data_IF_962877674232
#
_entry.id   IF_962877674232
#
_cell.length_a   1.000
_cell.length_b   1.000
_cell.length_c   1.000
_cell.angle_alpha   90.00
_cell.angle_beta   90.00
_cell.angle_gamma   90.00
#
_symmetry.space_group_name_H-M   'P 1'
#
loop_
_entity.id
_entity.type
_entity.pdbx_description
1 polymer ?
#
# COMPACT_ATOMS: atom_id res chain seq x y z
N UNK A 1 5.97 -9.20 -13.77
CA UNK A 1 5.11 -7.92 -14.14
C UNK A 1 6.25 -7.25 -14.00
N UNK A 2 5.32 -5.15 -13.94
CA UNK A 2 6.27 -4.63 -13.79
C UNK A 2 5.27 -3.80 -12.77
N UNK A 3 5.92 -2.63 -12.38
CA UNK A 3 5.69 -1.14 -11.43
C UNK A 3 4.66 -0.73 -12.09
N UNK A 4 4.30 -0.85 -13.34
CA UNK A 4 3.83 -0.08 -14.32
C UNK A 4 2.09 -0.80 -14.12
N UNK A 5 1.80 -2.07 -14.34
CA UNK A 5 1.47 -2.77 -14.40
C UNK A 5 0.56 -2.83 -12.47
N UNK A 6 1.34 -2.85 -11.83
CA UNK A 6 1.14 -3.04 -10.50
C UNK A 6 0.36 -1.62 -9.87
N UNK A 7 0.85 -0.82 -10.42
CA UNK A 7 -0.25 0.73 -10.40
C UNK A 7 -1.39 1.08 -11.23
N UNK A 8 -1.55 0.07 -12.42
CA UNK A 8 -2.53 0.31 -12.97
C UNK A 8 -3.87 -0.55 -12.25
N UNK A 9 -3.11 -1.69 -11.89
CA UNK A 9 -4.00 -2.98 -11.15
C UNK A 9 -4.96 -2.28 -10.02
N UNK A 10 -4.04 -1.71 -9.43
CA UNK A 10 -4.57 -0.58 -8.02
C UNK A 10 -5.44 0.66 -8.39
N UNK A 11 -5.14 1.47 -9.03
CA UNK A 11 -6.10 2.24 -9.86
C UNK A 11 -7.15 1.70 -10.50
N UNK A 12 -7.31 0.71 -11.38
CA UNK A 12 -8.37 -0.08 -11.76
C UNK A 12 -9.54 -0.72 -10.55
N UNK A 13 -8.74 -1.24 -9.14
CA UNK A 13 -9.22 -1.98 -8.28
C UNK A 13 -10.50 -0.89 -7.48
N UNK A 14 -9.99 0.29 -7.25
CA UNK A 14 -10.26 1.24 -6.87
C UNK A 14 -11.69 1.70 -7.25
N UNK A 15 -11.70 2.13 -9.10
CA UNK A 15 -12.62 2.34 -9.77
C UNK A 15 -13.28 1.23 -9.91
N UNK A 16 -13.81 0.30 -10.13
CA UNK A 16 -14.55 -0.93 -9.94
C UNK A 16 -14.94 -0.97 -8.46
N UNK A 17 -15.04 -0.79 -6.95
CA UNK A 17 -15.37 -0.49 -6.38
C UNK A 17 -16.26 0.51 -5.86
N UNK A 18 -16.03 1.73 -6.77
CA UNK A 18 -16.92 2.70 -6.53
C UNK A 18 -16.55 3.55 -5.88
N UNK A 19 -15.48 3.71 -5.10
CA UNK A 19 -14.88 4.05 -3.50
C UNK A 19 -14.23 5.42 -4.16
N UNK A 20 -14.92 6.69 -4.08
CA UNK A 20 -14.06 7.61 -4.18
C UNK A 20 -13.76 8.18 -3.02
N UNK A 21 -14.01 7.68 -1.73
CA UNK A 21 -13.55 8.12 -0.28
C UNK A 21 -12.16 8.33 0.26
N UNK A 22 -11.84 9.54 0.56
CA UNK A 22 -10.71 9.33 1.07
C UNK A 22 -10.65 9.63 3.09
N UNK A 23 -10.40 8.74 3.87
CA UNK A 23 -9.42 7.33 3.32
C UNK A 23 -9.74 6.68 2.72
N UNK A 24 -9.31 6.04 1.63
CA UNK A 24 -9.79 4.37 1.30
C UNK A 24 -9.69 3.33 2.09
N UNK A 25 -10.81 2.69 2.46
CA UNK A 25 -11.31 1.78 3.01
C UNK A 25 -10.48 0.59 2.98
N UNK A 26 -9.19 -0.57 3.38
CA UNK A 26 -8.83 -0.91 2.61
C UNK A 26 -9.17 -2.58 3.27
N UNK A 27 -9.42 -2.82 4.80
CA UNK A 27 -10.21 -3.60 5.33
C UNK A 27 -11.54 -3.86 3.86
N UNK A 28 -11.93 -3.11 4.32
CA UNK A 28 -13.18 -3.47 3.28
C UNK A 28 -12.67 -3.91 1.48
N UNK A 29 -12.01 -3.23 1.04
CA UNK A 29 -11.14 -3.89 -0.44
C UNK A 29 -10.91 -5.29 -0.12
N UNK A 30 -9.66 -5.52 1.40
CA UNK A 30 -9.71 -7.09 1.50
C UNK A 30 -10.54 -8.01 1.75
N UNK A 31 -11.91 -7.62 2.42
CA UNK A 31 -13.23 -8.42 2.73
C UNK A 31 -14.02 -8.48 1.18
N UNK A 32 -13.52 -7.43 -0.06
CA UNK A 32 -14.33 -7.66 -0.90
C UNK A 32 -13.90 -9.05 -1.97
N UNK A 33 -12.61 -9.12 -2.10
CA UNK A 33 -11.35 -9.90 -1.98
C UNK A 33 -11.34 -10.81 -1.72
N UNK A 34 -11.90 -11.57 -0.80
CA UNK A 34 -12.09 -12.34 0.27
C UNK A 34 -11.00 -12.56 1.12
N UNK A 35 -10.47 -11.73 1.21
CA UNK A 35 -9.28 -11.94 2.62
C UNK A 35 -9.51 -11.70 3.54
N UNK A 36 -9.95 -12.24 4.63
CA UNK A 36 -10.53 -11.45 5.66
C UNK A 36 -9.51 -10.58 6.83
N UNK A 37 -9.36 -9.69 7.53
CA UNK A 37 -7.85 -9.26 8.15
C UNK A 37 -8.24 -9.80 9.45
N UNK A 38 -7.07 -10.50 10.05
CA UNK A 38 -7.16 -10.36 11.64
C UNK A 38 -5.70 -9.75 11.94
N UNK A 39 -6.11 -9.03 13.43
CA UNK A 39 -4.86 -8.66 14.08
C UNK A 39 -4.74 -9.08 15.29
N UNK A 40 -3.09 -9.63 14.94
CA UNK A 40 -2.53 -10.63 16.20
C UNK A 40 -1.26 -10.05 16.43
N UNK A 41 -0.78 -10.60 17.52
CA UNK A 41 0.47 -9.65 17.94
C UNK A 41 1.96 -10.92 17.69
N UNK A 42 2.43 -10.33 16.31
CA UNK A 42 3.42 -10.96 15.21
C UNK A 42 4.73 -11.08 15.96
N UNK A 43 5.56 -11.54 15.48
CA UNK A 43 7.36 -11.48 16.09
C UNK A 43 8.02 -10.34 15.62
N UNK A 44 9.00 -9.49 16.60
CA UNK A 44 9.10 -8.34 16.46
C UNK A 44 9.35 -7.18 14.96
N UNK A 45 9.72 -8.41 14.05
CA UNK A 45 10.44 -7.75 12.66
C UNK A 45 9.28 -8.19 11.77
N UNK A 46 8.34 -8.08 12.43
CA UNK A 46 7.02 -9.09 11.65
C UNK A 46 5.97 -7.69 11.49
N UNK A 47 5.30 -7.20 10.52
CA UNK A 47 4.21 -6.41 10.09
C UNK A 47 2.87 -6.94 9.76
N UNK A 48 3.23 -7.74 9.07
CA UNK A 48 2.21 -8.72 8.17
C UNK A 48 2.31 -10.11 7.42
N UNK A 49 1.31 -10.83 7.53
CA UNK A 49 1.76 -12.53 6.89
C UNK A 49 0.36 -11.94 5.84
N UNK A 50 0.27 -12.67 4.43
CA UNK A 50 -0.59 -13.09 3.63
C UNK A 50 -0.55 -14.93 3.69
N UNK A 51 -1.20 -15.46 4.70
CA UNK A 51 -1.27 -16.82 4.99
C UNK A 51 -2.58 -17.66 3.80
N UNK A 52 -1.84 -18.32 2.68
CA UNK A 52 -2.92 -19.45 2.28
C UNK A 52 -2.46 -20.55 1.93
N UNK A 53 -3.73 -21.20 1.82
CA UNK A 53 -3.58 -22.79 1.83
C UNK A 53 -4.08 -23.26 0.26
N UNK A 54 -3.98 -22.42 -0.80
CA UNK A 54 -4.78 -22.56 -2.05
C UNK A 54 -6.04 -22.27 -2.51
N UNK A 55 -6.79 -22.33 -1.39
CA UNK A 55 -8.32 -22.41 -1.93
C UNK A 55 -8.37 -20.79 -1.24
N UNK A 56 -8.59 -21.16 0.34
CA UNK A 56 -8.74 -19.59 1.45
C UNK A 56 -7.49 -19.04 1.23
N UNK A 57 -7.49 -17.42 1.76
CA UNK A 57 -6.26 -16.75 1.85
C UNK A 57 -6.40 -15.56 3.09
N UNK A 58 -5.85 -15.34 4.25
CA UNK A 58 -6.11 -14.52 5.24
C UNK A 58 -5.07 -13.36 5.16
N UNK A 59 -5.23 -12.31 5.24
CA UNK A 59 -4.11 -11.38 6.03
C UNK A 59 -4.23 -11.36 7.23
N UNK A 60 -2.77 -11.52 8.42
CA UNK A 60 -2.89 -11.00 9.62
C UNK A 60 -1.57 -10.02 9.52
N UNK A 61 -1.97 -9.25 10.83
CA UNK A 61 -1.53 -7.45 10.93
C UNK A 61 -1.21 -7.59 12.00
N UNK A 62 0.13 -6.78 12.19
CA UNK A 62 0.98 -6.50 13.70
C UNK A 62 0.08 -5.52 14.46
N UNK A 63 -0.40 -6.13 15.61
CA UNK A 63 -1.60 -5.42 16.60
C UNK A 63 -0.93 -3.70 17.14
N UNK A 64 0.18 -4.14 17.48
CA UNK A 64 0.99 -3.09 18.08
C UNK A 64 1.48 -2.03 16.92
N UNK A 65 1.41 -2.10 15.43
CA UNK A 65 2.01 -1.32 14.69
C UNK A 65 0.90 0.19 14.99
N UNK A 66 1.36 1.27 14.62
CA UNK A 66 0.43 2.28 14.00
C UNK A 66 -0.20 2.23 13.25
N UNK A 67 -1.21 3.22 13.03
CA UNK A 67 -2.74 2.59 12.08
C UNK A 67 -2.65 2.75 11.02
N UNK A 68 -1.16 3.87 10.43
CA UNK A 68 -1.02 3.96 9.54
C UNK A 68 -0.20 3.19 8.57
N UNK A 69 0.74 2.14 9.84
CA UNK A 69 0.86 1.06 9.15
C UNK A 69 0.75 0.03 8.66
N UNK A 70 -0.46 -0.49 9.85
CA UNK A 70 -1.86 -1.96 9.98
C UNK A 70 -2.25 -1.03 8.01
N UNK A 71 -2.62 0.10 7.46
CA UNK A 71 -3.01 0.16 6.63
C UNK A 71 -2.34 0.07 5.81
N UNK A 72 -1.48 0.26 5.51
CA UNK A 72 -0.54 0.16 4.79
C UNK A 72 0.56 -1.74 4.40
N UNK A 73 0.37 -2.04 5.65
CA UNK A 73 0.38 -3.74 5.25
C UNK A 73 -0.86 -4.60 4.92
N UNK A 74 -1.91 -4.08 5.05
CA UNK A 74 -3.24 -4.67 4.19
C UNK A 74 -2.73 -4.55 2.88
N UNK A 75 -2.83 -3.27 2.71
CA UNK A 75 -3.03 -2.63 1.24
C UNK A 75 -1.73 -3.08 0.13
N UNK A 76 -0.47 -3.33 1.11
CA UNK A 76 0.82 -4.53 0.72
C UNK A 76 0.35 -5.84 0.36
N UNK A 77 -0.50 -6.35 1.32
CA UNK A 77 -0.82 -7.76 1.00
C UNK A 77 -1.91 -8.26 0.10
N UNK A 78 -2.67 -7.12 -0.02
CA UNK A 78 -3.62 -7.12 -1.25
C UNK A 78 -3.25 -7.18 -2.62
N UNK A 79 -1.85 -6.07 -2.24
CA UNK A 79 -1.04 -6.09 -3.78
C UNK A 79 -0.36 -7.35 -3.85
N UNK A 80 -0.04 -8.51 -3.17
CA UNK A 80 0.91 -9.99 -3.36
C UNK A 80 -0.25 -10.40 -4.00
N UNK A 81 -1.40 -10.47 -3.04
CA UNK A 81 -2.35 -11.81 -3.45
C UNK A 81 -3.21 -11.06 -5.06
N UNK A 82 -3.57 -9.60 -5.43
CA UNK A 82 -4.10 -9.35 -6.62
C UNK A 82 -3.27 -9.29 -7.58
N UNK A 83 -2.14 -9.39 -7.78
CA UNK A 83 -1.06 -9.58 -8.32
C UNK A 83 -0.63 -10.95 -8.47
N UNK A 84 -0.75 -11.83 -7.57
CA UNK A 84 -0.52 -12.85 -7.79
C UNK A 84 0.92 -13.35 -8.07
N UNK A 85 1.66 -13.00 -7.01
CA UNK A 85 2.79 -13.33 -6.61
C UNK A 85 2.49 -14.64 -6.04
N UNK A 86 3.54 -15.44 -6.88
CA UNK A 86 3.89 -16.34 -6.34
C UNK A 86 4.84 -16.75 -4.98
N UNK A 87 4.86 -17.36 -4.19
CA UNK A 87 6.07 -17.76 -3.27
C UNK A 87 6.30 -19.02 -3.52
N UNK A 88 7.70 -19.36 -2.78
CA UNK A 88 8.27 -20.45 -2.99
C UNK A 88 7.33 -21.82 -2.82
N UNK A 89 7.39 -22.87 -3.54
CA UNK A 89 7.07 -23.84 -3.71
C UNK A 89 6.97 -24.76 -2.26
N UNK A 90 5.63 -24.98 -1.95
CA UNK A 90 5.41 -25.27 -0.54
C UNK A 90 5.51 -24.07 0.71
N UNK A 91 5.42 -22.97 0.37
CA UNK A 91 5.17 -22.06 1.04
C UNK A 91 3.65 -21.15 1.26
N UNK A 92 3.43 -21.38 2.03
CA UNK A 92 1.75 -20.61 1.93
C UNK A 92 1.54 -19.24 2.88
N UNK A 93 3.35 -18.85 3.06
CA UNK A 93 2.86 -17.73 4.01
C UNK A 93 4.07 -16.84 3.19
N UNK A 94 3.71 -15.27 2.83
CA UNK A 94 4.36 -14.28 2.45
C UNK A 94 4.77 -13.67 4.24
N UNK A 95 5.47 -12.96 4.32
CA UNK A 95 5.82 -12.74 5.47
C UNK A 95 6.37 -11.15 5.59
N UNK A 96 5.66 -10.06 5.50
CA UNK A 96 6.40 -8.90 5.33
C UNK A 96 7.16 -8.38 6.71
N UNK A 97 8.34 -8.32 6.19
CA UNK A 97 9.18 -7.71 7.86
C UNK A 97 9.52 -6.42 7.75
N UNK A 98 8.43 -5.54 7.27
CA UNK A 98 8.37 -3.86 7.30
C UNK A 98 9.76 -3.23 6.34
N UNK A 99 10.28 -4.03 5.52
CA UNK A 99 11.41 -3.56 4.91
C UNK A 99 10.63 -1.83 4.00
N UNK A 100 10.45 -0.68 4.75
CA UNK A 100 10.29 0.17 3.63
C UNK A 100 11.34 0.61 2.68
N UNK A 101 10.79 1.12 1.47
CA UNK A 101 11.28 1.63 0.56
C UNK A 101 12.03 2.73 1.29
N UNK A 102 12.89 3.04 1.78
CA UNK A 102 13.93 3.89 2.29
C UNK A 102 14.16 4.83 1.18
N UNK A 103 14.23 6.33 0.56
CA UNK A 103 14.57 6.59 -0.79
C UNK A 103 16.40 7.12 -0.59
N UNK A 104 17.07 5.86 -0.06
CA UNK A 104 17.93 5.55 -0.44
C UNK A 104 18.54 5.40 -1.65
N UNK A 105 18.50 6.10 -3.50
CA UNK A 105 18.61 5.88 -4.68
C UNK A 105 19.50 4.22 -4.87
N UNK A 106 19.29 4.47 -5.95
CA UNK A 106 19.59 3.13 -6.65
C UNK A 106 20.79 2.19 -6.36
N UNK A 107 20.56 1.61 -5.46
CA UNK A 107 21.81 0.74 -5.41
C UNK A 107 21.63 -1.02 -5.79
N UNK A 108 21.51 -0.76 -7.23
CA UNK A 108 21.14 -1.59 -8.26
C UNK A 108 22.11 -3.03 -7.54
N UNK A 109 22.18 -3.36 -5.87
CA UNK A 109 22.96 -4.22 -5.47
C UNK A 109 22.93 -5.46 -4.67
N UNK A 110 21.94 -5.01 -3.90
CA UNK A 110 21.48 -5.46 -2.74
C UNK A 110 19.82 -5.84 -3.15
N UNK A 111 19.41 -6.83 -4.22
CA UNK A 111 18.73 -8.29 -4.01
C UNK A 111 17.26 -8.23 -3.35
N UNK A 112 16.20 -6.77 -3.73
CA UNK A 112 15.12 -5.94 -3.85
C UNK A 112 14.33 -6.98 -4.35
N UNK A 113 13.72 -8.06 -3.74
CA UNK A 113 12.59 -8.53 -5.01
C UNK A 113 11.30 -7.78 -5.70
N UNK A 114 11.62 -7.71 -6.99
CA UNK A 114 10.75 -6.98 -7.87
C UNK A 114 9.29 -7.22 -7.34
N UNK A 115 8.93 -8.44 -6.64
CA UNK A 115 7.17 -8.81 -6.08
C UNK A 115 7.09 -7.48 -5.09
N UNK A 116 8.26 -7.39 -4.07
CA UNK A 116 8.04 -6.33 -2.53
C UNK A 116 7.68 -5.09 -3.48
N UNK A 117 8.65 -4.53 -4.63
CA UNK A 117 8.73 -3.29 -5.40
C UNK A 117 7.15 -2.81 -5.82
N UNK A 118 6.75 -4.15 -6.73
CA UNK A 118 5.75 -4.56 -6.80
C UNK A 118 4.37 -3.99 -6.15
N UNK A 119 4.33 -4.86 -5.23
CA UNK A 119 3.26 -4.46 -3.96
C UNK A 119 3.65 -3.62 -2.77
N UNK A 120 4.44 -2.61 -2.73
CA UNK A 120 4.94 -1.38 -2.40
C UNK A 120 4.05 -0.82 -3.51
N UNK A 121 4.35 -0.87 -4.31
CA UNK A 121 3.89 0.33 -5.99
C UNK A 121 1.95 0.27 -6.16
N UNK A 122 1.79 -0.97 -5.77
CA UNK A 122 0.53 -1.05 -5.59
C UNK A 122 -0.39 -0.46 -4.16
N UNK A 123 0.10 -0.98 -3.01
CA UNK A 123 -0.13 -0.44 -1.56
C UNK A 123 -0.98 1.03 -1.92
N UNK A 124 0.66 1.73 -2.03
CA UNK A 124 0.67 3.33 -2.52
C UNK A 124 -0.47 3.93 -3.56
N UNK A 125 -0.81 3.24 -4.59
CA UNK A 125 -1.34 3.67 -5.40
C UNK A 125 -2.51 3.65 -4.97
N UNK A 126 -3.07 2.14 -4.42
CA UNK A 126 -4.51 1.92 -3.32
C UNK A 126 -5.09 2.34 -2.33
N UNK A 127 -3.52 2.89 -1.52
CA UNK A 127 -4.02 3.88 -0.53
C UNK A 127 -4.15 5.26 -0.99
N UNK A 128 -3.45 5.91 -1.91
CA UNK A 128 -3.41 7.51 -2.42
C UNK A 128 -3.86 7.58 -4.47
N UNK A 129 -5.03 7.15 -4.51
CA UNK A 129 -5.34 6.77 -5.95
C UNK A 129 -5.16 8.24 -6.50
N UNK A 130 -4.91 8.38 -7.84
CA UNK A 130 -4.44 9.57 -8.51
C UNK A 130 -5.26 10.48 -8.78
N UNK A 131 -6.50 10.49 -8.84
CA UNK A 131 -7.25 10.93 -8.93
C UNK A 131 -7.92 12.07 -7.82
N UNK A 132 -7.88 11.14 -6.40
CA UNK A 132 -8.05 11.53 -4.86
C UNK A 132 -7.20 12.59 -4.73
N UNK A 133 -6.21 12.25 -4.82
CA UNK A 133 -4.69 13.09 -4.54
C UNK A 133 -4.95 14.04 -5.91
N UNK A 134 -5.20 13.81 -6.62
CA UNK A 134 -5.41 15.52 -7.15
C UNK A 134 -6.49 16.58 -6.88
N UNK A 135 -7.44 15.53 -7.08
CA UNK A 135 -8.74 16.58 -6.69
C UNK A 135 -8.56 17.47 -4.90
N UNK A 136 -7.65 16.61 -3.83
CA UNK A 136 -7.79 17.14 -2.96
C UNK A 136 -6.59 18.41 -2.42
N UNK A 137 -5.41 18.04 -3.86
CA UNK A 137 -4.51 19.02 -3.83
C UNK A 137 -5.19 20.13 -4.40
N UNK A 138 -6.22 20.35 -5.80
CA UNK A 138 -6.77 21.21 -6.13
C UNK A 138 -8.07 22.03 -5.13
N UNK A 139 -8.40 21.24 -3.74
CA UNK A 139 -9.08 21.97 -2.87
C UNK A 139 -8.12 22.74 -1.96
N UNK A 140 -6.54 22.53 -2.59
CA UNK A 140 -5.83 23.42 -1.34
C UNK A 140 -5.48 24.86 -2.14
N UNK A 141 -6.25 25.83 -3.43
CA UNK A 141 -6.35 26.86 -3.82
C UNK A 141 -5.15 26.93 -4.89
N UNK A 142 -4.35 26.00 -5.55
CA UNK A 142 -3.33 26.12 -6.88
C UNK A 142 -2.35 26.68 -6.83
N UNK A 143 -1.66 27.03 -5.35
CA UNK A 143 -0.20 27.59 -5.21
C UNK A 143 0.55 26.26 -5.08
N UNK A 144 2.04 26.53 -4.79
CA UNK A 144 3.11 25.75 -4.24
C UNK A 144 2.84 25.03 -3.04
N UNK A 145 2.80 24.04 -3.00
CA UNK A 145 2.58 22.83 -1.69
C UNK A 145 4.22 23.05 -0.81
N UNK A 146 3.63 23.49 0.54
CA UNK A 146 4.38 23.53 1.52
C UNK A 146 3.87 22.15 2.40
N UNK A 147 4.89 22.19 3.14
CA UNK A 147 4.83 20.98 4.23
C UNK A 147 3.74 21.24 5.26
N UNK A 148 2.84 22.02 5.31
CA UNK A 148 1.66 21.86 5.99
C UNK A 148 0.67 20.99 5.36
N UNK A 149 1.15 21.75 4.01
CA UNK A 149 -0.29 20.95 3.01
C UNK A 149 0.52 19.29 2.60
N UNK A 150 1.34 19.07 2.96
CA UNK A 150 1.93 17.91 3.09
C UNK A 150 0.82 16.81 4.25
N UNK A 151 1.41 17.30 5.34
CA UNK A 151 0.79 17.06 7.16
C UNK A 151 -0.61 16.77 6.74
N UNK A 152 -1.42 17.85 6.14
CA UNK A 152 -3.12 17.71 5.86
C UNK A 152 -3.51 17.07 4.79
N UNK A 153 -2.54 16.90 3.55
CA UNK A 153 -3.25 15.39 2.65
C UNK A 153 -2.64 14.05 3.32
N UNK A 154 -1.31 13.95 3.92
CA UNK A 154 -1.25 12.82 5.01
C UNK A 154 -2.10 12.54 5.87
N UNK A 155 -2.81 13.53 6.62
CA UNK A 155 -3.76 13.24 7.20
C UNK A 155 -4.85 12.28 6.81
N UNK A 156 -5.60 13.19 5.92
CA UNK A 156 -6.87 13.12 4.96
C UNK A 156 -6.31 11.72 4.04
N UNK A 157 -5.38 11.05 3.95
CA UNK A 157 -5.23 10.08 3.64
C UNK A 157 -5.02 8.93 4.41
N UNK A 158 -4.67 9.13 5.59
CA UNK A 158 -4.41 8.44 6.33
C UNK A 158 -3.13 7.43 6.17
N UNK A 159 -2.02 8.03 5.84
CA UNK A 159 -0.64 7.38 5.35
C UNK A 159 0.41 8.70 5.96
N UNK A 160 1.59 8.16 6.08
CA UNK A 160 2.70 8.92 6.77
C UNK A 160 2.90 10.00 5.67
N UNK A 161 3.60 10.69 6.09
CA UNK A 161 4.20 12.69 5.23
C UNK A 161 5.42 12.18 4.32
N UNK A 162 5.90 10.87 4.63
CA UNK A 162 7.24 10.53 3.72
C UNK A 162 6.42 9.79 2.71
N UNK A 163 5.36 9.18 2.85
CA UNK A 163 4.66 8.06 1.74
C UNK A 163 3.93 9.58 0.90
N UNK A 164 3.26 10.36 1.09
CA UNK A 164 2.11 11.45 0.95
C UNK A 164 3.48 12.29 -0.30
N UNK A 165 4.60 12.77 0.84
CA UNK A 165 5.71 13.23 -0.07
C UNK A 165 6.23 12.45 -1.67
N UNK A 166 6.52 11.72 -1.69
CA UNK A 166 6.77 10.11 -2.52
C UNK A 166 5.96 10.30 -3.38
N UNK A 167 4.30 10.29 -3.28
CA UNK A 167 3.22 9.96 -3.93
C UNK A 167 3.01 11.25 -4.88
N UNK A 168 3.14 12.57 -3.87
CA UNK A 168 2.83 14.08 -4.43
C UNK A 168 4.35 14.46 -5.57
N UNK A 169 5.23 14.06 -5.57
CA UNK A 169 6.53 13.81 -6.50
C UNK A 169 6.36 12.66 -7.40
N UNK A 170 5.88 11.94 -6.98
CA UNK A 170 5.88 10.89 -8.45
C UNK A 170 4.62 10.84 -9.04
N UNK A 171 3.38 11.99 -9.13
CA UNK A 171 2.72 12.84 -9.59
C UNK A 171 3.08 14.11 -10.05
N UNK A 172 3.99 14.22 -9.88
CA UNK A 172 4.56 15.95 -10.47
C UNK A 172 4.09 17.30 -9.78
N UNK A 173 3.40 16.67 -8.72
CA UNK A 173 2.40 17.67 -8.04
C UNK A 173 3.68 18.38 -6.49
N UNK A 174 4.33 17.65 -6.57
CA UNK A 174 6.08 18.55 -5.54
C UNK A 174 7.19 19.13 -6.70
#
# INVERSE_FOLDING_TARGET
MSVRYARTQAEKLVERLGRNDTPVNVEMIAEHLGLPVVYAELGADVSGLLISDGTDAHICVQAKDAEVRQRFTIAHEIGHHHLRHQFEPGHHVHVDRGHYISERGPRASDGVDPKEVEANQFAACLLMPTKLVREKVAELGGGPLLDHHVSQLAGAFQVSEQAMTIRLSRLGLL
#
